data_IF_928025485524
#
_entry.id   IF_928025485524
#
_cell.length_a   1.000
_cell.length_b   1.000
_cell.length_c   1.000
_cell.angle_alpha   90.00
_cell.angle_beta   90.00
_cell.angle_gamma   90.00
#
_symmetry.space_group_name_H-M   'P 1'
#
loop_
_entity.id
_entity.type
_entity.pdbx_description
1 polymer ?
#
# COMPACT_ATOMS: atom_id res chain seq x y z
N UNK A 1 9.59 -10.94 24.31
CA UNK A 1 9.93 -9.95 22.86
C UNK A 1 8.73 -9.58 22.27
N UNK A 2 7.67 -8.88 21.88
CA UNK A 2 6.74 -8.65 20.58
C UNK A 2 7.36 -8.91 19.49
N UNK A 3 7.19 -9.45 18.80
CA UNK A 3 7.82 -10.33 17.33
C UNK A 3 7.00 -9.03 16.22
N UNK A 4 7.86 -8.58 15.86
CA UNK A 4 6.80 -7.77 14.35
C UNK A 4 6.74 -9.25 13.63
N UNK A 5 5.27 -9.07 12.76
CA UNK A 5 4.60 -9.91 11.71
C UNK A 5 5.53 -9.84 10.28
N UNK A 6 5.83 -10.69 9.55
CA UNK A 6 6.76 -10.64 8.22
C UNK A 6 6.35 -10.03 7.38
N UNK A 7 4.88 -9.76 7.22
CA UNK A 7 3.63 -9.32 6.51
C UNK A 7 4.31 -9.92 5.16
N UNK A 8 4.02 -9.47 4.23
CA UNK A 8 4.54 -9.68 2.33
C UNK A 8 6.36 -9.69 2.18
N UNK A 9 6.88 -9.35 3.44
CA UNK A 9 8.56 -9.00 3.62
C UNK A 9 9.39 -10.43 2.62
N UNK A 10 8.93 -11.39 2.48
CA UNK A 10 9.62 -12.53 2.26
C UNK A 10 9.63 -12.58 0.37
N UNK A 11 8.17 -12.08 0.11
CA UNK A 11 7.50 -11.88 -1.63
C UNK A 11 8.12 -11.19 -1.68
N UNK A 12 8.72 -9.94 -1.24
CA UNK A 12 9.74 -8.48 -1.64
C UNK A 12 11.09 -9.10 -2.05
N UNK A 13 11.64 -9.97 -0.56
CA UNK A 13 12.92 -10.04 -0.87
C UNK A 13 13.30 -11.23 -1.88
N UNK A 14 11.99 -11.99 -2.50
CA UNK A 14 12.33 -13.05 -2.92
C UNK A 14 12.55 -12.58 -4.55
N UNK A 15 11.25 -11.45 -4.64
CA UNK A 15 11.42 -10.84 -6.28
C UNK A 15 12.28 -10.15 -6.35
N UNK A 16 12.69 -9.20 -5.40
CA UNK A 16 13.98 -7.99 -5.38
C UNK A 16 15.11 -8.80 -6.26
N UNK A 17 15.59 -9.59 -5.07
CA UNK A 17 16.70 -11.18 -5.27
C UNK A 17 16.50 -11.64 -6.79
N UNK A 18 15.43 -12.13 -7.43
CA UNK A 18 15.29 -12.49 -8.59
C UNK A 18 15.38 -11.10 -10.04
N UNK A 19 15.06 -10.00 -9.55
CA UNK A 19 15.30 -9.12 -10.80
C UNK A 19 16.67 -8.58 -10.42
N UNK A 20 17.43 -8.69 -9.52
CA UNK A 20 18.66 -8.34 -9.27
C UNK A 20 19.18 -9.35 -9.78
N UNK A 21 19.62 -10.70 -9.77
CA UNK A 21 19.98 -11.49 -10.84
C UNK A 21 19.24 -11.27 -12.03
N UNK A 22 18.12 -11.20 -12.45
CA UNK A 22 18.07 -10.75 -13.91
C UNK A 22 18.73 -9.81 -14.61
N UNK A 23 19.08 -8.40 -13.31
CA UNK A 23 19.87 -7.22 -13.99
C UNK A 23 21.15 -7.48 -14.37
N UNK A 24 21.74 -8.37 -13.62
CA UNK A 24 23.38 -8.85 -13.48
C UNK A 24 23.56 -9.66 -14.74
N UNK A 25 22.70 -11.10 -15.35
CA UNK A 25 23.10 -12.41 -15.65
C UNK A 25 22.19 -12.44 -16.88
N UNK A 26 20.77 -11.75 -17.31
CA UNK A 26 19.85 -11.49 -18.44
C UNK A 26 19.41 -10.29 -18.78
N UNK A 27 20.03 -9.64 -19.13
CA UNK A 27 19.94 -8.45 -19.62
C UNK A 27 18.85 -8.13 -20.73
N UNK A 28 18.67 -9.18 -21.48
CA UNK A 28 17.69 -9.46 -22.39
C UNK A 28 16.24 -9.42 -22.36
N UNK A 29 15.76 -10.19 -20.91
CA UNK A 29 14.41 -9.95 -20.41
C UNK A 29 14.12 -8.74 -19.73
N UNK A 30 15.07 -8.05 -19.69
CA UNK A 30 14.50 -6.14 -19.80
C UNK A 30 13.45 -6.03 -20.34
N UNK A 31 12.18 -5.93 -20.52
CA UNK A 31 11.12 -5.84 -20.85
C UNK A 31 11.21 -4.01 -20.70
N UNK A 32 11.23 -2.99 -21.61
CA UNK A 32 11.39 -1.52 -21.55
C UNK A 32 9.80 -1.53 -21.62
N UNK A 33 9.27 -1.28 -20.65
CA UNK A 33 7.98 -0.85 -20.30
C UNK A 33 7.94 0.42 -21.13
N UNK A 34 7.25 0.33 -21.69
CA UNK A 34 7.23 1.73 -22.69
C UNK A 34 5.67 2.17 -21.54
N UNK A 35 5.70 3.00 -20.79
CA UNK A 35 4.89 3.45 -20.60
C UNK A 35 4.26 4.48 -21.52
N UNK A 36 3.00 4.11 -22.23
CA UNK A 36 1.97 4.82 -23.17
C UNK A 36 1.61 5.99 -21.89
N UNK A 37 1.89 6.97 -21.54
CA UNK A 37 1.70 8.19 -21.03
C UNK A 37 0.30 9.18 -21.83
N UNK A 38 -0.63 7.90 -21.59
CA UNK A 38 -2.03 8.88 -21.99
C UNK A 38 -1.91 9.58 -20.63
N UNK A 39 -1.58 10.68 -20.42
CA UNK A 39 -1.72 11.71 -19.65
C UNK A 39 -3.36 11.79 -19.39
N UNK A 40 -4.56 11.15 -19.22
CA UNK A 40 -5.46 11.09 -18.50
C UNK A 40 -5.31 12.41 -17.21
N UNK A 41 -5.99 13.25 -18.23
CA UNK A 41 -6.33 14.48 -16.76
C UNK A 41 -7.37 14.00 -15.61
N UNK A 42 -7.54 13.15 -16.66
CA UNK A 42 -9.59 12.75 -15.41
C UNK A 42 -9.70 11.40 -14.31
N UNK A 43 -9.86 11.74 -13.49
CA UNK A 43 -9.63 10.16 -12.44
C UNK A 43 -10.49 9.44 -12.60
N UNK A 44 -11.00 8.29 -12.63
CA UNK A 44 -11.69 7.22 -12.45
C UNK A 44 -12.14 7.05 -11.23
N UNK A 45 -12.96 7.91 -10.20
CA UNK A 45 -12.74 7.49 -9.01
C UNK A 45 -13.23 5.70 -8.90
N UNK A 46 -14.32 5.28 -8.84
CA UNK A 46 -14.50 4.30 -9.51
C UNK A 46 -13.78 3.02 -9.68
N UNK A 47 -12.87 2.77 -10.63
CA UNK A 47 -11.81 2.36 -11.00
C UNK A 47 -10.99 2.79 -10.39
N UNK A 48 -10.21 3.66 -10.20
CA UNK A 48 -9.03 3.77 -9.04
C UNK A 48 -9.18 2.99 -7.98
N UNK A 49 -10.55 3.18 -7.59
CA UNK A 49 -11.01 2.25 -6.24
C UNK A 49 -10.77 1.38 -6.16
N UNK A 50 -11.63 0.42 -7.27
CA UNK A 50 -11.86 -1.08 -7.65
C UNK A 50 -10.09 -1.84 -7.57
N UNK A 51 -9.27 -0.78 -8.57
CA UNK A 51 -8.10 -1.09 -9.48
C UNK A 51 -7.25 -1.11 -8.11
N UNK A 52 -7.01 -0.30 -7.16
CA UNK A 52 -6.27 0.01 -5.84
C UNK A 52 -6.58 -1.62 -5.32
N UNK A 53 -7.63 -2.29 -4.77
CA UNK A 53 -8.19 -3.68 -4.12
C UNK A 53 -7.11 -4.98 -5.31
N UNK A 54 -7.44 -4.47 -6.70
CA UNK A 54 -6.65 -5.70 -7.56
C UNK A 54 -5.49 -6.02 -7.93
N UNK A 55 -4.80 -4.78 -7.74
CA UNK A 55 -3.16 -4.93 -7.61
C UNK A 55 -2.62 -5.38 -6.50
N UNK A 56 -3.05 -5.06 -5.48
CA UNK A 56 -2.73 -5.96 -4.43
C UNK A 56 -2.07 -7.41 -5.00
N UNK A 57 -2.53 -8.17 -5.47
CA UNK A 57 -2.44 -9.49 -6.45
C UNK A 57 -1.95 -8.91 -8.35
N UNK A 58 -1.11 -7.81 -8.16
CA UNK A 58 -1.33 -7.14 -9.58
C UNK A 58 -2.55 -7.70 -10.67
N UNK A 59 -3.74 -7.38 -10.33
CA UNK A 59 -4.81 -7.66 -11.38
C UNK A 59 -4.66 -6.36 -12.05
N UNK A 60 -4.58 -5.97 -13.21
CA UNK A 60 -5.46 -5.04 -13.34
C UNK A 60 -6.56 -4.99 -14.46
N UNK A 61 -7.69 -5.46 -13.31
CA UNK A 61 -8.88 -5.59 -14.23
C UNK A 61 -10.12 -5.43 -12.87
N UNK A 62 -11.16 -4.48 -13.42
CA UNK A 62 -12.30 -4.14 -12.00
C UNK A 62 -12.88 -5.09 -11.78
N UNK A 63 -13.09 -6.02 -12.33
CA UNK A 63 -13.86 -7.21 -11.33
C UNK A 63 -13.18 -7.57 -10.63
N UNK A 64 -11.71 -7.85 -10.38
CA UNK A 64 -10.84 -8.85 -9.52
C UNK A 64 -10.66 -7.82 -8.52
N UNK A 65 -10.81 -6.38 -8.68
CA UNK A 65 -11.12 -5.83 -7.74
C UNK A 65 -12.14 -5.48 -6.44
N UNK A 66 -13.45 -5.68 -7.53
CA UNK A 66 -14.64 -5.92 -6.90
C UNK A 66 -15.04 -7.01 -6.21
N UNK A 67 -13.90 -8.47 -6.77
CA UNK A 67 -14.29 -9.43 -6.59
C UNK A 67 -13.36 -9.63 -4.55
N UNK A 68 -12.52 -9.10 -4.87
CA UNK A 68 -11.48 -8.91 -3.81
C UNK A 68 -12.30 -8.03 -2.77
N UNK A 69 -12.40 -6.99 -2.85
CA UNK A 69 -13.64 -6.15 -1.85
C UNK A 69 -14.43 -7.35 -1.31
N UNK A 70 -15.11 -8.06 -2.40
CA UNK A 70 -16.25 -8.65 -1.68
C UNK A 70 -15.80 -10.07 -0.64
N UNK A 71 -14.78 -10.78 -1.39
CA UNK A 71 -13.98 -11.72 -0.43
C UNK A 71 -13.70 -11.32 1.11
N UNK A 72 -13.41 -10.01 1.06
CA UNK A 72 -12.80 -9.55 2.47
C UNK A 72 -14.07 -8.82 2.99
N UNK A 73 -14.97 -8.38 2.28
CA UNK A 73 -16.23 -8.47 3.08
C UNK A 73 -17.07 -9.62 3.56
N UNK A 74 -17.19 -11.05 3.17
CA UNK A 74 -17.20 -12.28 3.39
C UNK A 74 -16.77 -12.41 4.76
N UNK A 75 -15.63 -12.22 5.03
CA UNK A 75 -14.48 -12.55 5.93
C UNK A 75 -15.19 -11.58 7.23
N UNK A 76 -14.47 -10.53 7.03
CA UNK A 76 -14.87 -9.66 8.18
C UNK A 76 -15.47 -8.13 7.38
N UNK A 77 -16.64 -7.55 7.46
CA UNK A 77 -17.05 -6.63 7.22
C UNK A 77 -16.03 -5.61 7.64
N UNK A 78 -15.34 -5.38 8.78
CA UNK A 78 -14.69 -4.21 9.60
C UNK A 78 -13.33 -3.91 8.84
N UNK A 79 -13.18 -5.30 8.32
CA UNK A 79 -11.49 -5.36 7.13
C UNK A 79 -12.20 -4.83 5.78
N UNK A 80 -13.25 -5.04 5.28
CA UNK A 80 -13.64 -4.40 4.22
C UNK A 80 -13.81 -2.85 4.54
N UNK A 81 -14.63 -2.44 5.63
CA UNK A 81 -14.53 -1.05 5.83
C UNK A 81 -13.28 -0.34 5.81
N UNK A 82 -12.02 -0.76 6.25
CA UNK A 82 -11.23 -0.01 6.41
C UNK A 82 -9.95 -0.26 5.40
N UNK A 83 -9.82 -1.40 4.42
CA UNK A 83 -9.54 -1.63 3.29
C UNK A 83 -10.13 -0.68 2.55
N UNK A 84 -11.48 -0.55 2.17
CA UNK A 84 -11.56 1.04 0.97
C UNK A 84 -12.25 2.04 1.42
N UNK A 85 -11.66 2.31 2.98
CA UNK A 85 -11.08 3.59 3.54
C UNK A 85 -9.59 4.21 3.23
N UNK A 86 -8.51 2.42 3.12
CA UNK A 86 -7.51 2.97 2.82
C UNK A 86 -7.28 3.17 1.05
N UNK A 87 -7.92 2.54 0.82
CA UNK A 87 -8.27 3.35 -0.88
C UNK A 87 -8.51 4.63 -1.03
N UNK A 88 -9.79 5.18 -0.46
CA UNK A 88 -10.50 6.46 -0.37
C UNK A 88 -8.98 7.33 -0.01
N UNK A 89 -8.07 7.29 1.01
CA UNK A 89 -7.34 7.84 1.52
C UNK A 89 -6.12 8.11 0.25
N UNK A 90 -6.12 7.41 -0.61
CA UNK A 90 -5.03 7.34 -1.41
C UNK A 90 -5.51 8.43 -2.73
N UNK A 91 -6.69 8.98 -3.19
CA UNK A 91 -7.29 9.45 -3.95
C UNK A 91 -6.60 11.23 -3.54
N UNK A 92 -6.76 11.39 -2.62
CA UNK A 92 -6.26 13.05 -1.99
C UNK A 92 -4.61 13.18 -2.86
N UNK A 93 -3.74 12.14 -2.67
CA UNK A 93 -2.52 11.97 -3.36
C UNK A 93 -2.41 12.94 -5.01
N UNK A 94 -3.19 12.96 -5.83
CA UNK A 94 -3.62 13.47 -6.83
C UNK A 94 -3.14 15.00 -6.50
N UNK A 95 -3.73 15.95 -5.50
CA UNK A 95 -3.40 16.78 -5.36
C UNK A 95 -1.91 17.20 -4.79
N UNK A 96 -0.82 16.50 -4.94
CA UNK A 96 0.20 16.68 -4.95
C UNK A 96 0.76 16.83 -6.27
N UNK A 97 1.86 17.90 -6.38
CA UNK A 97 2.38 18.32 -7.76
C UNK A 97 3.05 17.63 -8.66
N UNK A 98 2.63 17.11 -9.44
CA UNK A 98 3.67 15.82 -10.46
C UNK A 98 2.94 14.73 -10.49
N UNK A 99 1.82 14.52 -9.83
CA UNK A 99 1.23 13.04 -10.07
C UNK A 99 0.29 12.59 -10.94
N UNK A 100 0.79 11.56 -11.92
CA UNK A 100 -0.39 11.82 -12.80
C UNK A 100 -1.43 11.00 -12.70
N UNK A 101 -2.53 11.29 -12.38
CA UNK A 101 -3.85 10.69 -12.61
C UNK A 101 -4.22 8.65 -13.30
N UNK A 102 -3.06 8.76 -14.21
CA UNK A 102 -3.03 7.72 -14.53
C UNK A 102 -2.27 6.52 -13.79
N UNK A 103 -1.15 6.59 -12.84
CA UNK A 103 -1.12 6.32 -11.57
C UNK A 103 -2.25 5.82 -10.34
N UNK A 104 -3.31 6.85 -9.90
CA UNK A 104 -4.82 6.48 -9.53
C UNK A 104 -5.49 5.20 -10.26
N UNK A 105 -5.74 6.08 -11.47
CA UNK A 105 -6.40 5.14 -12.40
C UNK A 105 -5.65 3.58 -12.56
N UNK A 106 -4.67 3.34 -12.44
CA UNK A 106 -4.14 1.81 -12.51
C UNK A 106 -4.40 1.68 -11.30
N UNK A 107 -4.67 2.15 -9.81
CA UNK A 107 -4.50 1.06 -8.68
C UNK A 107 -3.32 1.69 -7.73
N UNK A 108 -2.35 1.99 -8.57
CA UNK A 108 -0.74 1.80 -7.75
C UNK A 108 -0.74 2.88 -6.63
N UNK A 109 -1.33 3.88 -6.45
CA UNK A 109 -0.98 4.63 -5.06
C UNK A 109 -2.09 3.85 -3.71
N UNK A 110 -2.62 3.19 -4.40
CA UNK A 110 -3.80 2.93 -3.50
C UNK A 110 -3.88 1.08 -2.83
N UNK A 111 -2.96 0.63 -3.58
CA UNK A 111 -3.15 -0.96 -3.09
C UNK A 111 -2.06 -1.18 -1.91
N UNK A 112 -1.13 -0.09 -1.91
CA UNK A 112 -0.74 -0.29 -0.58
C UNK A 112 -0.89 0.15 0.80
N UNK A 113 -1.96 1.35 0.49
CA UNK A 113 -3.03 2.37 1.52
C UNK A 113 -3.63 1.39 1.79
N UNK A 114 -4.68 0.46 1.22
CA UNK A 114 -5.35 -1.28 1.14
C UNK A 114 -4.85 -1.49 2.32
N UNK A 115 -3.61 -2.38 1.93
CA UNK A 115 -2.76 -3.40 2.86
C UNK A 115 -2.79 -2.80 4.23
N UNK A 116 -2.20 -1.64 4.44
CA UNK A 116 -2.18 -0.54 5.61
C UNK A 116 -2.95 -0.49 6.57
N UNK A 117 -3.85 -0.24 5.85
CA UNK A 117 -5.76 -0.01 6.85
C UNK A 117 -6.25 -1.45 7.01
N UNK A 118 -6.33 -2.51 6.25
CA UNK A 118 -5.95 -3.75 6.72
C UNK A 118 -5.10 -4.15 7.78
N UNK A 119 -3.97 -4.09 8.12
CA UNK A 119 -3.54 -4.15 8.64
C UNK A 119 -3.48 -4.15 10.45
N UNK A 120 -3.55 -2.82 9.93
CA UNK A 120 -3.51 -1.40 11.40
C UNK A 120 -4.89 -1.54 11.93
N UNK A 121 -6.46 -1.66 11.06
CA UNK A 121 -7.49 -1.23 11.53
C UNK A 121 -8.21 -2.43 12.77
N UNK A 122 -8.90 -1.44 13.00
CA UNK A 122 -9.63 -2.55 14.31
C UNK A 122 -10.76 -2.56 14.75
N UNK A 123 -12.18 -2.86 15.41
CA UNK A 123 -12.90 -2.30 15.97
C UNK A 123 -12.92 -1.09 16.83
N UNK A 124 -11.76 -0.64 17.03
CA UNK A 124 -11.67 0.03 18.14
C UNK A 124 -11.16 1.68 16.98
N UNK A 125 -11.93 2.57 17.27
CA UNK A 125 -11.97 3.97 16.33
C UNK A 125 -10.26 4.50 16.33
N UNK A 126 -10.06 4.17 17.94
CA UNK A 126 -8.30 4.97 17.55
C UNK A 126 -7.63 4.22 16.64
N UNK A 127 -7.66 2.99 16.23
CA UNK A 127 -6.88 3.03 15.42
C UNK A 127 -6.97 3.35 13.76
N UNK A 128 -7.88 4.47 13.52
CA UNK A 128 -8.01 5.40 12.30
C UNK A 128 -6.34 5.73 12.46
N UNK A 129 -6.06 6.42 13.61
CA UNK A 129 -5.16 7.48 13.69
C UNK A 129 -4.41 6.99 13.26
N UNK A 130 -3.54 5.37 13.58
CA UNK A 130 -2.63 4.35 13.12
C UNK A 130 -2.66 3.91 11.41
N UNK A 131 -4.17 3.94 11.34
CA UNK A 131 -4.08 3.75 9.54
C UNK A 131 -4.19 4.65 8.86
N UNK A 132 -4.61 5.88 9.27
CA UNK A 132 -4.13 7.07 8.27
C UNK A 132 -2.36 7.23 7.98
N UNK A 133 -1.68 6.85 9.90
CA UNK A 133 -0.33 7.29 9.42
C UNK A 133 0.21 6.22 8.42
N UNK A 134 -0.10 4.67 8.50
CA UNK A 134 0.79 3.96 7.83
C UNK A 134 -0.06 4.29 6.79
N UNK A 135 -1.04 4.36 5.73
CA UNK A 135 -1.36 4.81 4.91
C UNK A 135 -0.38 5.98 4.01
N UNK A 136 -0.38 7.27 5.02
CA UNK A 136 0.69 8.13 4.59
C UNK A 136 1.51 8.04 4.03
N UNK A 137 2.35 7.29 4.90
CA UNK A 137 3.58 6.94 4.93
C UNK A 137 3.77 6.13 4.17
N UNK A 138 2.63 5.33 3.28
CA UNK A 138 3.14 4.08 2.36
C UNK A 138 2.79 4.75 1.21
N UNK A 139 2.25 5.90 0.58
CA UNK A 139 2.29 6.94 -0.17
C UNK A 139 3.45 7.90 -0.41
N UNK A 140 3.96 7.59 0.27
CA UNK A 140 4.94 8.58 0.49
C UNK A 140 6.64 7.59 -0.12
N UNK A 141 6.60 6.25 0.34
CA UNK A 141 6.97 5.96 0.01
C UNK A 141 6.95 4.76 -1.10
N UNK A 142 5.48 4.90 -1.58
CA UNK A 142 5.19 4.49 -2.78
C UNK A 142 6.05 5.69 -3.59
N UNK A 143 5.24 6.42 -3.72
CA UNK A 143 5.85 7.67 -4.95
C UNK A 143 7.45 7.73 -4.90
N UNK A 144 8.37 7.76 -3.66
CA UNK A 144 9.45 7.75 -3.54
C UNK A 144 10.11 6.45 -4.56
N UNK A 145 9.52 5.70 -4.52
CA UNK A 145 10.18 4.39 -5.33
C UNK A 145 9.62 4.23 -6.65
N UNK A 146 8.62 4.50 -6.65
CA UNK A 146 8.47 5.07 -8.64
C UNK A 146 9.32 5.90 -9.08
N UNK A 147 9.24 6.98 -8.44
CA UNK A 147 10.57 8.35 -9.15
C UNK A 147 12.02 7.66 -9.34
N UNK A 148 12.75 6.95 -8.30
CA UNK A 148 13.73 6.27 -8.38
C UNK A 148 13.39 4.95 -9.67
N UNK A 149 12.75 5.41 -9.98
CA UNK A 149 12.49 3.77 -11.53
C UNK A 149 11.82 1.91 -10.46
N UNK A 150 11.95 1.87 -9.03
CA UNK A 150 12.46 0.80 -8.55
C UNK A 150 11.18 0.44 -8.52
N UNK A 151 11.06 -1.30 -8.90
CA UNK A 151 9.56 -2.11 -8.72
C UNK A 151 9.24 -2.20 -7.27
N UNK A 152 8.70 -1.33 -6.59
CA UNK A 152 7.77 -1.09 -5.18
C UNK A 152 7.60 -2.19 -4.64
N UNK A 153 6.84 -3.04 -4.85
CA UNK A 153 5.72 -4.11 -5.09
C UNK A 153 5.14 -3.74 -3.46
N UNK A 154 4.88 -4.72 -2.58
CA UNK A 154 3.95 -4.42 -1.47
C UNK A 154 5.50 -3.53 -0.45
N UNK A 155 6.27 -3.17 -0.36
CA UNK A 155 7.18 -2.90 0.36
C UNK A 155 7.25 -1.06 1.10
N UNK A 156 6.16 -1.10 0.70
CA UNK A 156 6.09 0.55 1.12
C UNK A 156 4.88 0.14 2.82
N UNK A 157 3.68 -0.65 1.96
CA UNK A 157 2.94 -1.25 2.97
C UNK A 157 3.76 -1.61 4.41
N UNK A 158 4.97 -2.57 3.99
CA UNK A 158 5.44 -3.44 5.38
C UNK A 158 6.31 -2.36 5.72
N UNK A 159 7.25 -1.70 4.97
CA UNK A 159 8.00 -0.79 6.02
C UNK A 159 6.80 0.29 6.99
N UNK A 160 5.70 0.99 5.95
CA UNK A 160 4.83 1.77 6.88
C UNK A 160 4.41 1.18 8.34
N UNK A 161 3.82 0.32 7.96
CA UNK A 161 2.93 -0.24 9.27
C UNK A 161 4.19 -1.00 9.94
N UNK A 162 5.78 -1.37 9.95
CA UNK A 162 6.17 -1.56 10.66
C UNK A 162 6.97 -0.24 11.61
N UNK A 163 6.98 0.90 10.92
CA UNK A 163 7.36 2.52 11.42
C UNK A 163 6.22 2.49 12.47
N UNK A 164 4.97 2.17 11.67
CA UNK A 164 3.86 3.18 12.60
C UNK A 164 3.64 2.27 13.89
N UNK A 165 3.66 0.68 13.94
CA UNK A 165 4.12 -0.32 15.12
C UNK A 165 5.24 0.01 15.78
N UNK A 166 6.08 0.87 15.32
CA UNK A 166 7.80 0.65 16.33
C UNK A 166 7.17 2.08 17.20
N UNK A 167 6.24 3.07 16.47
CA UNK A 167 6.20 4.36 17.04
C UNK A 167 5.01 3.98 18.28
N UNK A 168 3.79 3.66 17.98
CA UNK A 168 3.22 3.17 18.68
C UNK A 168 3.61 2.06 20.10
N UNK A 169 3.99 1.22 20.14
CA UNK A 169 5.02 0.54 21.04
C UNK A 169 5.86 1.66 21.99
N UNK A 170 6.79 2.68 21.20
CA UNK A 170 7.37 3.76 21.70
C UNK A 170 6.62 4.39 23.07
N UNK A 171 5.39 5.18 22.15
CA UNK A 171 4.15 5.95 22.86
C UNK A 171 3.52 5.24 24.15
N UNK A 172 3.79 3.69 23.84
CA UNK A 172 3.04 3.10 24.77
C UNK A 172 3.88 2.93 26.21
N UNK A 173 4.79 2.58 25.88
CA UNK A 173 5.85 2.27 26.65
C UNK A 173 6.49 3.56 27.48
N UNK A 174 6.53 4.74 27.27
CA UNK A 174 6.36 6.01 27.64
C UNK A 174 5.30 5.94 28.66
N UNK A 175 3.86 5.94 28.33
CA UNK A 175 2.97 6.26 29.40
C UNK A 175 2.68 5.47 30.75
N UNK A 176 3.42 4.06 30.26
CA UNK A 176 3.33 3.25 31.19
C UNK A 176 4.82 3.28 32.05
N UNK A 177 5.45 4.31 31.64
CA UNK A 177 6.90 4.40 32.74
C UNK A 177 5.88 5.74 33.43
N UNK A 178 5.61 6.97 32.98
CA UNK A 178 4.91 8.03 33.73
C UNK A 178 3.68 8.00 35.00
N UNK A 179 3.10 6.75 34.53
CA UNK A 179 2.00 6.40 35.41
C UNK A 179 2.74 5.30 36.95
N UNK A 180 3.97 5.12 36.71
CA UNK A 180 4.73 4.75 38.09
C UNK A 180 5.53 5.75 38.95
N UNK A 181 5.52 6.68 38.65
CA UNK A 181 5.80 7.87 39.23
C UNK A 181 5.12 8.84 39.91
#
# INVERSE_FOLDING_TARGET
MKTLSGFTAPFILSVWLLLGFCYLFAPELRSTASFSTEESQSIHYFQSISLSFGQVMFQEHLLSGLFFLAGIGIHSHIAACYAFIGALLALPAILLPGIDAALLNKGLLGYNAVLCAIALGSTNLKSLVWVCLAVFLSIILQLIGIHQGFTTLTAPFVVAVWITILIKIFITKRHSHDTER
#
